data_IF_097078325830
#
_entry.id   IF_097078325830
#
_cell.length_a   1.000
_cell.length_b   1.000
_cell.length_c   1.000
_cell.angle_alpha   90.00
_cell.angle_beta   90.00
_cell.angle_gamma   90.00
#
_symmetry.space_group_name_H-M   'P 1'
#
loop_
_entity.id
_entity.type
_entity.pdbx_description
1 polymer ?
#
# COMPACT_ATOMS: atom_id res chain seq x y z
N UNK A 1 8.98 7.84 8.02
CA UNK A 1 9.58 7.81 6.65
C UNK A 1 8.40 6.76 6.45
N UNK A 2 7.54 7.55 4.88
CA UNK A 2 6.46 6.61 4.48
C UNK A 2 7.03 5.73 3.10
N UNK A 3 6.85 4.25 2.97
CA UNK A 3 7.16 3.64 2.50
C UNK A 3 5.67 3.07 1.67
N UNK A 4 5.60 3.83 1.17
CA UNK A 4 4.09 3.93 0.07
C UNK A 4 4.17 2.59 -0.85
N UNK A 5 4.86 2.45 -2.22
CA UNK A 5 4.84 1.47 -2.92
C UNK A 5 6.22 1.21 -3.03
N UNK A 6 7.15 0.24 -2.21
CA UNK A 6 8.80 0.41 -2.10
C UNK A 6 9.24 0.93 -1.51
N UNK A 7 10.94 0.24 -1.16
CA UNK A 7 11.71 1.51 -0.35
C UNK A 7 12.90 1.16 -1.48
N UNK A 8 13.64 0.34 -1.56
CA UNK A 8 14.64 0.36 -2.57
C UNK A 8 13.94 -0.08 -3.81
N UNK A 9 13.22 -1.11 -4.15
CA UNK A 9 12.34 -2.02 -5.08
C UNK A 9 11.23 -1.22 -5.25
N UNK A 10 10.71 -0.45 -6.29
CA UNK A 10 9.63 0.06 -6.58
C UNK A 10 8.54 -1.23 -7.30
N UNK A 11 7.82 -0.47 -6.16
CA UNK A 11 6.36 -1.36 -6.74
C UNK A 11 4.96 -0.44 -7.25
N UNK A 12 4.35 -1.18 -7.89
CA UNK A 12 3.13 -0.21 -8.36
C UNK A 12 2.36 0.91 -7.02
N UNK A 13 1.94 1.66 -7.48
CA UNK A 13 1.05 2.66 -6.62
C UNK A 13 0.11 1.27 -5.77
N UNK A 14 -0.50 1.93 -4.63
CA UNK A 14 -1.16 1.05 -4.05
C UNK A 14 -2.46 0.72 -4.82
N UNK A 15 -2.92 2.33 -5.26
CA UNK A 15 -3.92 2.03 -6.40
C UNK A 15 -3.99 1.23 -7.16
N UNK A 16 -2.88 0.89 -7.93
CA UNK A 16 -2.60 -0.09 -9.15
C UNK A 16 -2.40 -1.55 -8.70
N UNK A 17 -2.23 -1.61 -7.58
CA UNK A 17 -1.95 -2.88 -6.67
C UNK A 17 -3.31 -3.11 -6.39
N UNK A 18 -4.39 -2.42 -5.94
CA UNK A 18 -6.18 -2.51 -5.55
C UNK A 18 -6.47 -3.47 -7.15
N UNK A 19 -6.16 -2.42 -7.94
CA UNK A 19 -6.86 -2.17 -9.23
C UNK A 19 -6.52 -4.31 -9.45
N UNK A 20 -5.47 -4.41 -9.51
CA UNK A 20 -5.15 -6.46 -9.55
C UNK A 20 -5.97 -7.24 -9.35
N UNK A 21 -6.83 -6.89 -7.97
CA UNK A 21 -7.27 -7.71 -7.58
C UNK A 21 -6.44 -8.86 -6.64
N UNK A 22 -5.33 -8.93 -6.58
CA UNK A 22 -4.28 -9.98 -5.88
C UNK A 22 -3.70 -9.68 -4.95
N UNK A 23 -4.37 -9.84 -4.01
CA UNK A 23 -3.96 -9.81 -2.43
C UNK A 23 -2.63 -10.73 -2.01
N UNK A 24 -2.64 -12.04 -2.50
CA UNK A 24 -1.50 -12.15 -2.21
C UNK A 24 -0.22 -11.43 -2.83
N UNK A 25 0.36 -11.21 -4.13
CA UNK A 25 1.04 -9.91 -4.72
C UNK A 25 1.08 -8.91 -3.87
N UNK A 26 -0.01 -8.41 -3.66
CA UNK A 26 -0.14 -7.01 -2.41
C UNK A 26 0.37 -7.61 -1.26
N UNK A 27 0.33 -8.48 -1.11
CA UNK A 27 1.36 -9.25 0.72
C UNK A 27 2.45 -9.30 0.36
N UNK A 28 2.50 -9.67 -0.70
CA UNK A 28 4.13 -10.11 -0.91
C UNK A 28 5.10 -9.08 -1.23
N UNK A 29 4.42 -7.42 -1.99
CA UNK A 29 5.25 -6.67 -2.30
C UNK A 29 5.14 -5.56 -0.92
N UNK A 30 4.46 -5.33 0.13
CA UNK A 30 4.79 -5.27 1.39
C UNK A 30 5.42 -5.74 1.91
N UNK A 31 6.23 -7.06 1.77
CA UNK A 31 6.83 -7.86 2.94
C UNK A 31 8.11 -7.78 2.09
N UNK A 32 8.38 -7.56 0.89
CA UNK A 32 9.54 -7.41 0.45
C UNK A 32 9.86 -5.44 0.82
N UNK A 33 8.85 -5.01 0.88
CA UNK A 33 9.05 -3.48 0.85
C UNK A 33 9.82 -3.42 2.57
N UNK A 34 9.02 -3.98 3.60
CA UNK A 34 9.44 -4.27 5.27
C UNK A 34 10.69 -4.64 5.35
N UNK A 35 10.79 -6.09 4.64
CA UNK A 35 12.26 -6.23 4.64
C UNK A 35 13.45 -5.39 4.09
N UNK A 36 13.57 -4.68 3.00
CA UNK A 36 13.90 -3.79 2.16
C UNK A 36 14.23 -2.48 3.42
N UNK A 37 13.33 -2.36 3.80
CA UNK A 37 13.50 -0.92 4.73
C UNK A 37 14.06 -1.43 6.24
N UNK A 38 13.53 -2.27 7.22
CA UNK A 38 14.14 -2.80 8.24
C UNK A 38 15.40 -3.32 7.88
N UNK A 39 16.43 -3.50 6.87
CA UNK A 39 17.71 -3.34 6.35
C UNK A 39 17.81 -2.31 6.64
N UNK A 40 17.66 -1.37 6.31
CA UNK A 40 18.05 -0.19 6.15
C UNK A 40 18.06 0.68 7.65
N UNK A 41 17.84 -0.01 8.77
CA UNK A 41 17.67 0.98 9.90
C UNK A 41 15.99 1.22 10.21
N UNK A 42 15.52 1.05 9.17
CA UNK A 42 13.95 1.89 9.43
C UNK A 42 12.66 0.94 10.60
N UNK A 43 12.31 1.25 11.66
CA UNK A 43 11.52 0.71 12.56
C UNK A 43 9.81 1.11 12.67
N UNK A 44 9.86 2.32 11.80
CA UNK A 44 8.39 2.26 11.77
C UNK A 44 8.07 3.10 10.21
N UNK A 45 7.05 2.96 9.82
CA UNK A 45 6.37 3.68 8.46
C UNK A 45 4.90 3.96 8.99
N UNK A 46 4.93 4.86 8.37
CA UNK A 46 3.30 5.80 8.43
C UNK A 46 2.68 5.43 7.24
N UNK A 47 2.54 3.81 6.28
CA UNK A 47 2.60 3.37 5.57
C UNK A 47 1.39 2.21 6.10
N UNK A 48 0.48 1.72 5.53
CA UNK A 48 0.03 1.96 4.23
C UNK A 48 -1.32 2.82 4.64
N UNK A 49 -1.45 3.73 3.19
CA UNK A 49 -2.82 5.13 3.63
C UNK A 49 -4.47 3.79 3.26
N UNK A 50 -5.08 4.36 4.77
CA UNK A 50 -6.26 3.13 5.15
C UNK A 50 -7.69 3.85 4.39
N UNK A 51 -7.34 4.99 4.15
CA UNK A 51 -8.89 5.85 4.13
C UNK A 51 -9.59 5.49 2.38
N UNK A 52 -10.52 5.68 2.64
CA UNK A 52 -11.35 5.22 1.54
C UNK A 52 -11.63 6.29 0.40
N UNK A 53 -11.08 6.29 -0.83
CA UNK A 53 -10.72 7.38 -1.89
C UNK A 53 -12.37 7.27 -2.39
N UNK A 54 -13.14 8.24 -2.08
CA UNK A 54 -14.36 8.24 -2.53
C UNK A 54 -14.33 9.84 -3.41
N UNK A 55 -13.44 10.41 -3.63
CA UNK A 55 -13.34 11.81 -5.01
C UNK A 55 -12.36 11.54 -5.26
N UNK A 56 -12.19 11.41 -6.97
CA UNK A 56 -11.12 10.90 -7.33
C UNK A 56 -10.24 12.49 -7.87
N UNK A 57 -10.65 13.57 -7.42
CA UNK A 57 -10.07 15.04 -6.99
C UNK A 57 -8.87 15.12 -5.92
N UNK A 58 -8.94 14.01 -4.84
CA UNK A 58 -8.25 14.31 -3.51
C UNK A 58 -7.02 13.73 -4.09
N UNK A 59 -6.12 14.26 -3.33
CA UNK A 59 -4.34 14.38 -4.11
C UNK A 59 -3.76 13.53 -3.66
N UNK A 60 -4.59 12.65 -2.57
CA UNK A 60 -3.69 11.66 -2.22
C UNK A 60 -4.44 10.00 -2.43
N UNK A 61 -5.30 10.03 -3.58
CA UNK A 61 -6.13 9.03 -3.72
C UNK A 61 -5.59 7.83 -4.37
N UNK A 62 -4.36 8.26 -5.03
CA UNK A 62 -3.30 7.07 -5.52
C UNK A 62 -2.79 6.53 -4.47
N UNK A 63 -2.91 6.71 -3.30
CA UNK A 63 -2.35 6.17 -2.07
C UNK A 63 -3.09 4.64 -1.11
N UNK A 64 -4.52 5.31 -1.63
CA UNK A 64 -5.38 4.22 -1.25
C UNK A 64 -5.55 3.18 -1.96
N UNK A 65 -6.37 2.19 -1.57
CA UNK A 65 -6.90 1.06 -2.23
C UNK A 65 -8.62 1.65 -3.07
N UNK A 66 -8.89 2.38 -3.18
CA UNK A 66 -10.01 2.76 -4.02
C UNK A 66 -11.44 3.00 -3.41
N UNK A 67 -12.81 2.71 -3.56
CA UNK A 67 -13.45 3.19 -2.93
C UNK A 67 -14.75 2.66 -2.20
N UNK A 68 -14.72 1.04 -2.48
CA UNK A 68 -15.48 -0.31 -1.70
C UNK A 68 -14.38 -0.39 -0.42
N UNK A 69 -15.02 -0.12 0.28
CA UNK A 69 -14.57 -0.20 1.65
C UNK A 69 -14.28 -1.69 2.48
N UNK A 70 -15.50 -2.08 2.36
CA UNK A 70 -14.90 -3.85 2.03
C UNK A 70 -13.76 -4.39 1.60
N UNK A 71 -13.16 -4.23 0.36
CA UNK A 71 -12.10 -4.15 -0.64
C UNK A 71 -10.85 -3.98 0.10
N UNK A 72 -10.96 -2.49 0.85
CA UNK A 72 -9.74 -1.70 1.15
C UNK A 72 -9.77 -2.44 2.48
N UNK A 73 -10.63 -2.77 3.43
CA UNK A 73 -10.03 -3.50 3.97
C UNK A 73 -9.23 -4.63 4.41
N UNK A 74 -9.73 -5.32 3.24
CA UNK A 74 -9.05 -6.69 2.79
C UNK A 74 -7.40 -6.02 2.50
N UNK A 75 -7.47 -5.38 1.52
CA UNK A 75 -5.95 -4.55 0.80
C UNK A 75 -5.36 -4.44 2.27
N UNK A 76 -5.78 -3.41 3.25
CA UNK A 76 -5.54 -2.63 4.64
C UNK A 76 -4.94 -4.46 5.66
N UNK A 77 -5.41 -5.10 5.56
CA UNK A 77 -4.55 -6.10 6.29
C UNK A 77 -3.46 -7.03 5.50
N UNK A 78 -3.93 -7.02 4.01
CA UNK A 78 -2.65 -7.70 3.11
C UNK A 78 -1.46 -7.04 3.15
N UNK A 79 -1.24 -5.84 3.50
CA UNK A 79 -0.27 -4.90 3.39
C UNK A 79 0.45 -4.73 4.77
N UNK A 80 -0.83 -4.74 6.52
CA UNK A 80 -0.12 -4.71 7.57
C UNK A 80 0.94 -6.04 7.84
#
# INVERSE_FOLDING_TARGET
MDVIHGFRTGFPLPLAEAASFDLEAIKMGARCSAREAAAAGLHWTFAPMVDIGWDARWGRVMEGAGEDPYYGAKVAAARV
#
